data_IF_130007076860
#
_entry.id   IF_130007076860
#
_cell.length_a   1.000
_cell.length_b   1.000
_cell.length_c   1.000
_cell.angle_alpha   90.00
_cell.angle_beta   90.00
_cell.angle_gamma   90.00
#
_symmetry.space_group_name_H-M   'P 1'
#
loop_
_entity.id
_entity.type
_entity.pdbx_description
1 polymer ?
#
# COMPACT_ATOMS: atom_id res chain seq x y z
N UNK A 1 -9.07 -8.29 27.96
CA UNK A 1 -7.71 -8.29 27.13
C UNK A 1 -7.25 -9.38 26.94
N UNK A 2 -6.38 -9.73 26.04
CA UNK A 2 -6.13 -11.30 25.32
C UNK A 2 -4.96 -11.29 24.91
N UNK A 3 -3.82 -10.21 24.70
CA UNK A 3 -2.52 -9.94 24.50
C UNK A 3 -2.25 -8.64 24.21
N UNK A 4 -1.06 -8.47 24.30
CA UNK A 4 -0.23 -7.03 24.95
C UNK A 4 0.37 -6.74 23.28
N UNK A 5 0.21 -5.30 22.52
CA UNK A 5 1.20 -5.14 21.82
C UNK A 5 1.70 -4.18 21.58
N UNK A 6 2.97 -3.81 21.05
CA UNK A 6 3.62 -2.65 20.75
C UNK A 6 3.69 -2.51 19.54
N UNK A 7 3.53 -1.12 18.97
CA UNK A 7 3.13 -0.24 17.83
C UNK A 7 4.48 0.20 17.47
N UNK A 8 5.31 0.08 16.91
CA UNK A 8 6.66 1.05 16.46
C UNK A 8 6.73 1.47 15.01
N UNK A 9 7.33 2.79 14.80
CA UNK A 9 6.97 3.35 13.80
C UNK A 9 5.45 4.02 13.53
N UNK A 10 4.78 4.11 14.57
CA UNK A 10 3.13 3.91 14.30
C UNK A 10 2.25 4.89 13.47
N UNK A 11 3.45 5.61 13.14
CA UNK A 11 2.04 6.81 11.92
C UNK A 11 0.96 7.00 12.83
N UNK A 12 -0.32 6.99 12.07
CA UNK A 12 -1.54 6.77 12.44
C UNK A 12 -2.49 5.83 13.49
N UNK A 13 -1.62 4.94 13.05
CA UNK A 13 -2.12 3.31 13.64
C UNK A 13 -2.93 2.65 12.77
N UNK A 14 -1.93 2.42 11.29
CA UNK A 14 -3.09 1.16 10.97
C UNK A 14 -2.91 -0.06 11.33
N UNK A 15 -1.47 -0.62 12.12
CA UNK A 15 -1.39 -1.86 13.14
C UNK A 15 -2.10 -1.95 14.21
N UNK A 16 -2.30 -0.90 14.69
CA UNK A 16 -2.90 -0.59 16.38
C UNK A 16 -4.58 -0.82 15.76
N UNK A 17 -5.20 -0.22 14.46
CA UNK A 17 -6.48 -0.84 13.74
C UNK A 17 -6.71 -2.53 13.69
N UNK A 18 -5.55 -2.41 13.27
CA UNK A 18 -5.61 -4.13 12.54
C UNK A 18 -5.39 -4.97 14.58
N UNK A 19 -4.60 -4.96 14.70
CA UNK A 19 -4.42 -6.16 16.40
C UNK A 19 -5.49 -5.67 17.13
N UNK A 20 -6.11 -4.24 17.56
CA UNK A 20 -7.38 -3.74 18.10
C UNK A 20 -8.45 -4.67 17.92
N UNK A 21 -8.93 -4.38 16.34
CA UNK A 21 -9.88 -5.16 15.60
C UNK A 21 -9.50 -7.02 16.06
N UNK A 22 -9.02 -7.61 16.69
CA UNK A 22 -8.14 -8.55 17.29
C UNK A 22 -8.56 -8.92 18.68
N UNK A 23 -8.37 -7.91 19.18
CA UNK A 23 -8.72 -8.05 21.08
C UNK A 23 -7.05 -7.81 21.57
N UNK A 24 -6.37 -7.18 20.63
CA UNK A 24 -5.22 -6.66 21.43
C UNK A 24 -5.02 -5.37 21.96
N UNK A 25 -4.53 -5.21 22.99
CA UNK A 25 -3.90 -3.93 24.15
C UNK A 25 -2.42 -3.51 23.80
N UNK A 26 -2.67 -2.30 23.01
CA UNK A 26 -1.41 -1.59 22.81
C UNK A 26 -0.91 -1.17 24.04
N UNK A 27 -0.28 -1.63 24.57
CA UNK A 27 1.21 -0.75 25.76
C UNK A 27 2.00 -0.06 25.99
N UNK A 28 2.33 -0.13 24.64
CA UNK A 28 3.59 0.99 24.15
C UNK A 28 3.26 1.50 22.40
N UNK A 29 3.73 2.69 21.91
CA UNK A 29 4.06 3.08 20.31
C UNK A 29 4.83 4.06 20.49
N UNK A 30 5.66 4.03 18.82
CA UNK A 30 6.58 5.01 19.36
C UNK A 30 6.54 5.69 17.83
N UNK A 31 6.67 7.32 17.51
CA UNK A 31 6.65 8.33 16.58
C UNK A 31 6.74 9.15 16.20
N UNK A 32 7.92 9.57 15.59
CA UNK A 32 8.74 10.80 15.38
C UNK A 32 8.18 11.69 15.41
N UNK A 33 6.79 11.65 13.82
CA UNK A 33 6.04 12.72 13.41
C UNK A 33 5.32 13.26 14.50
N UNK A 34 5.34 14.35 15.21
CA UNK A 34 4.84 15.15 15.83
C UNK A 34 3.18 14.90 15.50
N UNK A 35 2.94 15.46 14.28
CA UNK A 35 1.57 15.42 13.17
C UNK A 35 0.91 14.03 13.75
N UNK A 36 1.72 13.27 13.07
CA UNK A 36 1.12 11.84 13.56
C UNK A 36 0.70 11.21 14.42
N UNK A 37 1.82 11.24 15.45
CA UNK A 37 1.75 11.16 17.22
C UNK A 37 0.09 11.91 17.84
N UNK A 38 0.01 13.01 16.88
CA UNK A 38 -1.41 13.81 17.70
C UNK A 38 -2.41 12.88 16.55
N UNK A 39 -2.48 12.37 15.71
CA UNK A 39 -3.52 11.53 14.89
C UNK A 39 -3.92 9.87 15.60
N UNK A 40 -2.54 9.74 16.07
CA UNK A 40 -2.36 8.41 16.57
C UNK A 40 -3.07 8.51 18.44
N UNK A 41 -2.90 9.98 18.89
CA UNK A 41 -3.07 10.05 19.76
C UNK A 41 -4.79 9.98 20.31
N UNK A 42 -5.26 10.84 19.03
CA UNK A 42 -6.72 11.34 19.09
C UNK A 42 -7.38 9.96 18.76
N UNK A 43 -7.05 8.99 17.81
CA UNK A 43 -7.65 8.01 17.49
C UNK A 43 -8.26 7.16 18.53
N UNK A 44 -6.75 6.43 19.45
CA UNK A 44 -6.57 5.47 20.18
C UNK A 44 -5.88 5.31 21.68
N UNK A 45 -5.85 6.67 22.19
CA UNK A 45 -6.20 7.15 23.31
C UNK A 45 -4.55 7.28 24.02
N UNK A 46 -3.86 6.36 23.76
CA UNK A 46 -2.43 6.62 23.67
C UNK A 46 -1.33 7.22 22.93
N UNK A 47 -0.23 8.02 24.13
CA UNK A 47 0.21 8.96 23.04
C UNK A 47 1.63 7.97 22.86
N UNK A 48 1.81 8.11 21.66
CA UNK A 48 3.31 7.26 21.06
C UNK A 48 4.36 8.10 22.09
N UNK A 49 5.33 7.56 22.18
CA UNK A 49 6.61 8.13 22.86
C UNK A 49 7.33 8.80 21.34
N UNK A 50 8.50 9.09 21.22
CA UNK A 50 8.83 10.07 19.81
C UNK A 50 9.91 8.74 19.44
N UNK A 51 11.33 9.39 19.85
CA UNK A 51 12.55 8.73 18.98
C UNK A 51 12.63 7.06 19.52
N UNK A 52 12.58 6.37 19.00
CA UNK A 52 12.42 4.85 19.31
C UNK A 52 14.38 4.75 20.13
N UNK A 53 15.15 5.73 19.43
CA UNK A 53 16.05 5.39 19.77
C UNK A 53 17.10 5.98 21.00
N UNK A 54 15.96 6.85 21.54
CA UNK A 54 15.92 6.88 22.88
C UNK A 54 15.51 5.77 23.78
N UNK A 55 14.21 5.26 23.50
CA UNK A 55 13.46 4.40 24.63
C UNK A 55 14.35 2.86 24.64
N UNK A 56 15.03 2.44 23.47
CA UNK A 56 15.95 1.37 23.56
C UNK A 56 16.82 1.21 23.05
N UNK A 57 18.02 0.78 23.32
CA UNK A 57 19.69 0.64 23.04
C UNK A 57 20.17 -0.16 24.03
N UNK A 58 21.25 0.20 23.92
CA UNK A 58 22.39 -0.37 24.85
C UNK A 58 22.27 -0.48 26.49
N UNK A 59 21.76 0.91 26.89
CA UNK A 59 21.46 1.49 28.11
C UNK A 59 20.23 1.73 28.31
N UNK A 60 19.00 1.66 28.02
CA UNK A 60 17.84 1.96 28.03
C UNK A 60 16.99 1.12 27.55
N UNK A 61 16.06 0.14 28.53
CA UNK A 61 15.07 -0.07 27.60
C UNK A 61 13.69 0.04 28.06
N UNK A 62 13.06 1.51 27.86
CA UNK A 62 12.05 1.99 28.57
C UNK A 62 10.12 1.23 27.76
N UNK A 63 10.66 0.15 26.86
CA UNK A 63 9.55 -0.28 25.97
C UNK A 63 8.96 -1.72 27.01
N UNK A 64 8.18 -1.66 27.17
CA UNK A 64 7.45 -2.79 28.54
C UNK A 64 7.62 -3.84 28.13
N UNK A 65 7.24 -5.20 28.57
CA UNK A 65 6.60 -6.86 27.96
C UNK A 65 5.74 -6.46 27.44
N UNK A 66 5.76 -7.30 26.47
CA UNK A 66 4.24 -7.87 25.19
C UNK A 66 4.70 -9.09 24.82
N UNK A 67 3.74 -9.36 24.30
CA UNK A 67 3.45 -10.73 23.25
C UNK A 67 3.41 -10.49 22.07
N UNK A 68 3.34 -9.35 21.11
CA UNK A 68 3.07 -8.98 19.77
C UNK A 68 3.78 -7.48 19.71
N UNK A 69 5.37 -7.81 18.84
CA UNK A 69 5.98 -6.78 18.63
C UNK A 69 5.27 -6.01 17.09
N UNK A 70 5.07 -5.21 16.63
CA UNK A 70 4.45 -4.74 15.11
C UNK A 70 5.45 -3.42 14.98
N UNK A 71 5.42 -3.08 13.54
CA UNK A 71 6.42 -2.03 13.54
C UNK A 71 6.32 -1.88 11.84
N UNK A 72 6.13 -0.63 11.19
CA UNK A 72 6.95 -0.36 9.61
C UNK A 72 8.01 0.50 9.76
N UNK A 73 8.96 -0.23 9.92
CA UNK A 73 10.17 0.37 10.15
C UNK A 73 11.09 1.59 8.62
N UNK A 74 11.33 2.75 8.54
CA UNK A 74 12.38 2.56 7.46
C UNK A 74 13.29 1.91 6.40
N UNK A 75 13.51 1.98 5.53
CA UNK A 75 14.81 1.28 4.66
C UNK A 75 15.35 1.95 4.48
N UNK A 76 17.09 2.05 5.63
CA UNK A 76 17.84 2.17 5.64
C UNK A 76 19.48 1.01 5.81
N UNK A 77 20.39 2.10 4.51
CA UNK A 77 21.33 1.36 4.24
C UNK A 77 21.90 0.79 5.71
N UNK A 78 22.20 -0.73 5.53
CA UNK A 78 23.54 -1.12 6.92
C UNK A 78 24.77 -0.46 6.28
N UNK A 79 25.40 -0.19 7.02
CA UNK A 79 27.32 -0.12 7.42
C UNK A 79 27.89 -1.40 6.68
N UNK A 80 28.43 -1.54 5.50
CA UNK A 80 29.28 -2.40 5.12
C UNK A 80 31.01 -3.06 5.99
N UNK A 81 30.63 -2.74 6.84
CA UNK A 81 32.00 -3.08 7.06
C UNK A 81 32.05 -4.22 8.21
N UNK A 82 32.79 -5.50 7.23
CA UNK A 82 33.10 -6.43 7.81
C UNK A 82 32.12 -8.15 7.58
N UNK A 83 33.16 -9.00 7.63
CA UNK A 83 31.81 -10.01 7.45
C UNK A 83 31.20 -10.94 8.30
N UNK A 84 30.38 -9.80 9.36
CA UNK A 84 29.69 -10.58 10.29
C UNK A 84 28.46 -10.27 9.93
N UNK A 85 27.52 -11.27 9.20
CA UNK A 85 26.20 -10.72 9.64
C UNK A 85 25.42 -10.90 10.53
N UNK A 86 24.76 -10.55 11.19
CA UNK A 86 24.01 -10.43 12.53
C UNK A 86 23.87 -9.05 13.02
N UNK A 87 23.45 -9.24 14.47
CA UNK A 87 23.01 -7.77 15.06
C UNK A 87 24.02 -6.91 15.15
N UNK A 88 25.35 -6.80 15.04
CA UNK A 88 26.22 -6.08 15.05
C UNK A 88 25.98 -4.98 13.94
N UNK A 89 26.12 -5.71 12.93
CA UNK A 89 25.91 -5.24 11.99
C UNK A 89 24.83 -4.14 11.67
N UNK A 90 23.68 -4.75 12.21
CA UNK A 90 22.69 -3.82 12.39
C UNK A 90 22.97 -2.32 13.38
N UNK A 91 23.79 -2.31 14.31
CA UNK A 91 23.87 -0.81 14.91
C UNK A 91 24.24 0.46 14.46
N UNK A 92 23.58 0.90 15.19
CA UNK A 92 23.44 2.97 14.21
C UNK A 92 22.15 2.70 13.30
N UNK A 93 21.03 1.45 12.87
CA UNK A 93 20.40 1.64 12.40
C UNK A 93 18.91 1.05 12.95
N UNK A 94 17.36 1.83 12.91
CA UNK A 94 15.84 1.88 13.26
C UNK A 94 16.20 0.44 13.37
N UNK A 95 16.37 -0.90 12.63
CA UNK A 95 16.13 -2.14 13.01
C UNK A 95 16.90 -2.27 14.10
N UNK A 96 18.55 -1.89 14.58
CA UNK A 96 18.74 -1.96 15.59
C UNK A 96 18.14 -2.14 16.62
N UNK A 97 17.62 -1.13 17.03
CA UNK A 97 16.46 -0.87 18.32
C UNK A 97 15.56 -1.91 18.68
N UNK A 98 14.69 -1.63 17.17
CA UNK A 98 13.58 -3.62 17.29
C UNK A 98 14.72 -4.83 17.68
N UNK A 99 15.65 -4.91 16.77
CA UNK A 99 15.96 -5.97 17.78
C UNK A 99 16.32 -6.04 19.35
N UNK A 100 16.95 -5.25 20.30
CA UNK A 100 17.22 -4.83 21.09
C UNK A 100 15.86 -5.06 21.81
N UNK A 101 14.70 -4.62 21.59
CA UNK A 101 13.51 -4.90 22.12
C UNK A 101 12.98 -6.59 21.81
N UNK A 102 13.31 -6.98 20.68
CA UNK A 102 12.62 -8.66 20.52
C UNK A 102 14.14 -9.20 21.29
N UNK A 103 15.29 -8.92 21.95
CA UNK A 103 16.12 -9.78 22.51
C UNK A 103 15.83 -9.85 24.27
N UNK A 104 15.68 -8.37 24.59
CA UNK A 104 15.07 -8.19 25.55
C UNK A 104 13.72 -9.05 26.24
N UNK A 105 12.48 -8.86 25.65
CA UNK A 105 11.17 -9.13 25.75
C UNK A 105 10.71 -10.31 24.74
N UNK A 106 11.42 -10.95 24.21
CA UNK A 106 11.06 -11.89 23.60
C UNK A 106 9.75 -12.38 23.38
N UNK A 107 9.30 -11.17 22.58
CA UNK A 107 7.81 -11.44 22.17
C UNK A 107 7.31 -12.57 21.09
N UNK A 108 6.05 -13.50 21.59
CA UNK A 108 5.79 -14.28 20.91
C UNK A 108 5.43 -14.36 19.40
N UNK A 109 5.32 -13.19 18.82
CA UNK A 109 5.03 -12.74 17.32
C UNK A 109 5.29 -11.42 16.99
N UNK A 110 6.61 -11.20 16.31
CA UNK A 110 7.09 -10.36 15.60
C UNK A 110 6.68 -9.92 13.90
N UNK A 111 6.05 -9.08 13.65
CA UNK A 111 5.46 -8.43 12.36
C UNK A 111 5.97 -7.27 11.86
N UNK A 112 6.67 -7.14 10.96
CA UNK A 112 7.20 -6.06 10.65
C UNK A 112 6.92 -5.77 9.26
N UNK A 113 6.92 -4.17 8.72
CA UNK A 113 6.69 -4.22 7.13
C UNK A 113 7.38 -3.32 6.58
N UNK A 114 7.53 -3.62 5.33
CA UNK A 114 8.84 -2.47 4.62
C UNK A 114 8.16 -2.48 2.81
N UNK A 115 8.58 -1.51 2.43
CA UNK A 115 8.80 -1.29 0.82
C UNK A 115 9.11 -2.43 -0.15
N UNK A 116 8.58 -2.64 -1.04
CA UNK A 116 8.45 -3.58 -1.72
C UNK A 116 10.18 -3.34 -2.03
N UNK A 117 10.93 -2.53 -2.21
CA UNK A 117 12.16 -2.29 -2.60
C UNK A 117 13.11 -3.27 -1.45
N UNK A 118 13.31 -3.68 -0.83
CA UNK A 118 14.09 -4.34 0.69
C UNK A 118 14.29 -5.47 -0.13
N UNK A 119 13.54 -6.20 -0.64
CA UNK A 119 13.91 -7.13 -1.54
C UNK A 119 14.43 -6.96 -2.75
N UNK A 120 14.90 -5.77 -3.22
CA UNK A 120 15.14 -5.54 -4.49
C UNK A 120 16.67 -5.66 -4.59
N UNK A 121 17.47 -5.83 -5.47
CA UNK A 121 18.88 -6.03 -5.87
C UNK A 121 19.76 -5.12 -5.21
N UNK A 122 19.57 -3.87 -5.03
CA UNK A 122 20.22 -2.70 -3.94
C UNK A 122 19.99 -3.47 -2.52
N UNK A 123 18.95 -3.70 -2.01
CA UNK A 123 19.27 -4.06 -0.43
C UNK A 123 18.67 -5.19 -0.43
N UNK A 124 19.09 -6.50 -1.29
CA UNK A 124 19.10 -7.94 -0.91
C UNK A 124 19.73 -7.75 0.57
N UNK A 125 20.75 -7.40 0.70
CA UNK A 125 22.05 -7.55 1.61
C UNK A 125 21.22 -7.45 3.25
N UNK A 126 20.34 -6.03 2.99
CA UNK A 126 20.02 -5.60 4.37
C UNK A 126 18.97 -7.22 5.15
N UNK A 127 18.16 -7.46 4.11
CA UNK A 127 16.53 -8.62 3.77
C UNK A 127 17.61 -9.48 4.69
N UNK A 128 18.60 -9.95 3.81
CA UNK A 128 19.36 -11.10 4.44
C UNK A 128 19.92 -10.82 6.37
N UNK A 129 20.25 -9.52 6.53
CA UNK A 129 20.90 -9.27 7.68
C UNK A 129 19.86 -9.55 8.85
N UNK A 130 18.55 -8.93 8.59
CA UNK A 130 17.35 -8.48 9.13
C UNK A 130 17.00 -10.30 9.16
N UNK A 131 16.66 -10.70 8.26
CA UNK A 131 16.28 -12.61 8.30
C UNK A 131 17.47 -13.13 9.40
N UNK A 132 18.99 -12.95 9.15
CA UNK A 132 19.40 -13.72 9.55
C UNK A 132 19.66 -13.05 11.35
N UNK A 133 19.34 -12.48 11.62
CA UNK A 133 19.09 -11.71 13.56
C UNK A 133 18.20 -12.01 13.95
N UNK A 134 16.94 -12.42 12.99
CA UNK A 134 15.87 -12.71 13.90
C UNK A 134 15.62 -14.07 14.35
N UNK A 135 16.41 -14.70 13.45
CA UNK A 135 16.95 -16.53 13.82
C UNK A 135 17.89 -16.40 14.90
N UNK A 136 19.37 -15.95 14.69
CA UNK A 136 19.73 -15.77 15.82
C UNK A 136 19.02 -15.39 16.93
N UNK A 137 18.36 -14.44 17.22
CA UNK A 137 17.46 -14.25 18.22
C UNK A 137 16.37 -15.34 18.59
N UNK A 138 15.94 -16.52 17.96
CA UNK A 138 15.51 -17.49 18.05
C UNK A 138 14.13 -17.47 17.08
N UNK A 139 13.83 -17.02 16.56
CA UNK A 139 12.66 -16.82 15.80
C UNK A 139 12.64 -17.81 14.54
N UNK A 140 11.66 -18.30 14.37
CA UNK A 140 11.14 -18.91 13.48
C UNK A 140 10.96 -17.72 11.86
N UNK A 141 11.68 -17.70 11.29
CA UNK A 141 11.10 -16.70 9.74
C UNK A 141 11.64 -17.29 8.58
N UNK A 142 10.42 -17.01 7.41
CA UNK A 142 11.14 -17.39 6.39
C UNK A 142 11.84 -16.45 5.33
N UNK A 143 12.90 -17.06 4.39
CA UNK A 143 13.92 -16.51 4.02
C UNK A 143 13.18 -15.98 2.27
N UNK A 144 12.36 -16.38 2.15
CA UNK A 144 11.35 -15.95 1.08
C UNK A 144 10.25 -14.89 1.43
N UNK A 145 10.34 -13.43 0.80
CA UNK A 145 9.69 -12.92 1.13
C UNK A 145 7.87 -12.21 1.03
N UNK A 146 7.22 -12.16 1.88
CA UNK A 146 5.72 -12.06 1.68
C UNK A 146 5.55 -10.65 1.65
N UNK A 147 5.25 -10.77 0.15
CA UNK A 147 4.98 -9.67 -0.22
C UNK A 147 3.08 -9.28 -0.70
N UNK A 148 2.05 -8.58 -0.05
CA UNK A 148 0.88 -8.22 -0.18
C UNK A 148 0.55 -6.97 -0.68
N UNK A 149 -0.43 -7.22 -1.10
CA UNK A 149 -1.17 -5.82 -1.90
C UNK A 149 -2.95 -5.76 -1.80
N UNK A 150 -3.40 -5.04 -1.25
CA UNK A 150 -4.70 -4.81 -0.66
C UNK A 150 -5.54 -5.16 -1.44
N UNK A 151 -5.29 -5.08 -2.84
CA UNK A 151 -6.48 -5.38 -4.25
C UNK A 151 -6.69 -6.90 -4.26
N UNK A 152 -5.40 -7.52 -4.16
CA UNK A 152 -5.21 -8.55 -3.93
C UNK A 152 -6.28 -9.73 -3.14
N UNK A 153 -6.02 -9.31 -2.09
CA UNK A 153 -7.09 -9.45 -0.55
C UNK A 153 -8.93 -9.41 -1.33
N UNK A 154 -9.77 -9.85 -0.93
CA UNK A 154 -10.79 -9.74 -1.81
C UNK A 154 -11.66 -9.33 -0.39
N UNK A 155 -12.40 -8.35 -1.21
CA UNK A 155 -12.87 -7.31 -0.27
C UNK A 155 -13.86 -7.69 0.86
N UNK A 156 -14.30 -9.16 1.02
CA UNK A 156 -14.70 -9.77 2.32
C UNK A 156 -14.42 -9.88 2.99
N UNK A 157 -12.61 -9.82 2.72
CA UNK A 157 -11.71 -10.08 3.94
C UNK A 157 -10.89 -8.76 4.43
N UNK A 158 -11.61 -7.45 3.92
CA UNK A 158 -11.11 -6.14 4.19
C UNK A 158 -10.08 -5.78 3.01
N UNK A 159 -9.61 -6.05 1.88
CA UNK A 159 -9.56 -5.86 0.62
C UNK A 159 -9.78 -4.57 0.42
N UNK A 160 -8.96 -3.86 -0.48
CA UNK A 160 -9.61 -2.59 -1.26
C UNK A 160 -8.78 -2.48 -2.28
N UNK A 161 -9.52 -1.46 -3.26
CA UNK A 161 -9.31 -1.23 -4.42
C UNK A 161 -7.59 -0.22 -4.89
N UNK A 162 -6.97 -0.80 -4.01
CA UNK A 162 -5.40 0.23 -4.28
C UNK A 162 -4.13 -1.26 -4.39
N UNK A 163 -3.76 -0.50 -5.48
CA UNK A 163 -2.38 -1.32 -5.29
C UNK A 163 -1.27 -1.01 -4.81
N UNK A 164 -0.96 -2.07 -3.54
CA UNK A 164 -0.48 -1.40 -2.54
C UNK A 164 0.86 -2.22 -2.26
N UNK A 165 2.00 -2.97 -3.00
CA UNK A 165 2.90 -3.73 -2.74
C UNK A 165 3.70 -3.44 -1.20
N UNK A 166 3.50 -4.33 -0.14
CA UNK A 166 4.70 -3.84 1.21
C UNK A 166 4.77 -5.83 1.54
N UNK A 167 6.33 -5.46 1.77
CA UNK A 167 7.00 -6.96 2.22
C UNK A 167 6.80 -7.18 3.52
N UNK A 168 5.81 -8.04 3.90
CA UNK A 168 6.27 -8.43 5.20
C UNK A 168 6.88 -9.53 5.77
N UNK A 169 7.81 -9.09 6.90
CA UNK A 169 8.15 -10.16 7.93
C UNK A 169 7.65 -10.89 9.17
N UNK A 170 7.46 -12.01 8.81
CA UNK A 170 6.81 -12.63 9.86
C UNK A 170 7.24 -13.42 10.61
N UNK A 171 7.78 -13.47 11.53
CA UNK A 171 8.83 -14.07 12.93
C UNK A 171 8.06 -14.41 14.19
N UNK A 172 7.85 -15.84 14.39
CA UNK A 172 7.59 -16.28 15.80
C UNK A 172 8.61 -16.97 16.95
N UNK A 173 8.77 -16.50 17.83
CA UNK A 173 9.43 -17.33 18.72
C UNK A 173 9.26 -18.57 19.18
N UNK A 174 10.22 -19.24 19.03
CA UNK A 174 10.83 -20.84 19.13
C UNK A 174 10.54 -21.13 20.77
N UNK A 175 9.94 -21.52 20.99
CA UNK A 175 9.79 -22.24 22.85
C UNK A 175 10.91 -22.85 22.93
N UNK A 176 11.66 -22.42 23.85
CA UNK A 176 12.73 -23.69 24.65
C UNK A 176 12.62 -24.83 24.84
N UNK A 177 13.34 -26.08 24.10
CA UNK A 177 13.40 -27.11 24.04
C UNK A 177 12.51 -27.77 22.72
N UNK A 178 12.22 -26.69 21.86
CA UNK A 178 11.53 -27.20 20.53
C UNK A 178 12.71 -27.13 19.40
N UNK A 179 12.34 -27.79 18.54
CA UNK A 179 13.81 -27.97 17.30
C UNK A 179 13.31 -26.40 16.01
N UNK A 180 14.63 -25.83 16.05
CA UNK A 180 15.07 -25.01 15.06
C UNK A 180 14.32 -25.68 13.62
N UNK A 181 13.21 -25.21 12.88
CA UNK A 181 13.14 -25.59 11.15
C UNK A 181 13.08 -24.02 10.30
N UNK A 182 13.59 -23.55 11.28
CA UNK A 182 13.66 -21.91 10.17
C UNK A 182 14.01 -22.40 8.89
N UNK A 183 14.90 -23.20 7.94
CA UNK A 183 15.44 -23.74 6.57
C UNK A 183 14.49 -23.91 6.03
N UNK A 184 13.73 -24.96 6.28
CA UNK A 184 12.36 -25.30 4.96
C UNK A 184 10.81 -24.66 5.21
N UNK A 185 10.67 -23.02 6.51
CA UNK A 185 9.45 -22.56 6.76
C UNK A 185 9.19 -21.96 5.58
N UNK A 186 7.62 -21.93 5.32
CA UNK A 186 7.40 -21.08 3.87
C UNK A 186 6.78 -19.60 4.81
N UNK A 187 6.16 -19.11 4.06
CA UNK A 187 5.86 -17.41 3.96
C UNK A 187 4.58 -17.95 4.62
N UNK A 188 4.02 -17.33 5.28
CA UNK A 188 2.43 -17.45 6.20
C UNK A 188 1.39 -17.66 4.51
N UNK A 189 0.39 -18.71 4.83
CA UNK A 189 -0.35 -18.56 3.31
C UNK A 189 -1.35 -17.79 3.58
N UNK A 190 -2.00 -17.07 2.21
CA UNK A 190 -2.91 -16.25 2.36
C UNK A 190 -3.95 -16.55 1.02
N UNK A 191 -3.60 -18.26 0.70
CA UNK A 191 -4.61 -18.09 -0.50
C UNK A 191 -6.30 -17.72 -0.04
N UNK A 192 -6.41 -18.53 1.17
CA UNK A 192 -7.74 -18.44 1.37
C UNK A 192 -8.41 -16.82 1.60
N UNK A 193 -7.71 -16.00 1.44
CA UNK A 193 -8.72 -14.73 1.44
C UNK A 193 -8.33 -14.21 0.10
N UNK A 194 -7.49 -14.56 -1.06
CA UNK A 194 -7.36 -14.31 -2.19
C UNK A 194 -7.25 -14.95 -3.19
N UNK A 195 -7.56 -16.48 -2.92
CA UNK A 195 -7.98 -17.56 -4.51
C UNK A 195 -9.19 -17.27 -5.00
N UNK A 196 -9.30 -17.35 -6.01
CA UNK A 196 -10.47 -16.88 -6.85
C UNK A 196 -10.63 -15.74 -7.18
N UNK A 197 -9.99 -14.47 -6.45
CA UNK A 197 -10.29 -13.55 -6.98
C UNK A 197 -9.49 -12.92 -8.02
N UNK A 198 -9.94 -12.08 -9.23
CA UNK A 198 -9.49 -10.96 -10.03
C UNK A 198 -9.37 -9.81 -9.92
N UNK A 199 -8.68 -8.96 -9.40
CA UNK A 199 -8.19 -7.63 -9.14
C UNK A 199 -8.84 -6.37 -9.98
N UNK A 200 -8.62 -7.18 -11.85
CA UNK A 200 -9.63 -6.69 -12.49
C UNK A 200 -11.26 -5.99 -12.36
N UNK A 201 -11.99 -7.02 -11.70
CA UNK A 201 -13.49 -6.76 -10.99
C UNK A 201 -13.32 -5.69 -10.53
N UNK A 202 -12.72 -5.01 -9.93
CA UNK A 202 -12.65 -4.10 -8.60
C UNK A 202 -13.34 -2.70 -9.75
N UNK A 203 -14.07 -2.32 -9.31
CA UNK A 203 -14.81 -0.82 -10.16
C UNK A 203 -15.29 0.56 -8.72
N UNK A 204 -13.85 1.29 -9.34
CA UNK A 204 -14.25 2.66 -8.02
C UNK A 204 -15.47 2.87 -8.00
N UNK A 205 -16.23 2.88 -8.42
CA UNK A 205 -17.44 4.06 -8.60
C UNK A 205 -18.65 2.91 -7.25
N UNK A 206 -18.48 1.40 -7.69
CA UNK A 206 -19.15 0.62 -6.63
C UNK A 206 -18.44 0.04 -5.35
N UNK A 207 -17.25 0.30 -5.54
CA UNK A 207 -16.48 -0.53 -4.80
C UNK A 207 -15.37 0.30 -3.49
N UNK A 208 -15.30 1.76 -4.06
CA UNK A 208 -14.53 2.73 -3.29
C UNK A 208 -16.03 3.74 -2.95
N UNK A 209 -16.15 3.92 -1.74
CA UNK A 209 -17.64 4.77 -1.11
C UNK A 209 -17.09 6.08 -1.66
N UNK A 210 -17.82 6.53 -2.60
CA UNK A 210 -17.35 8.27 -3.14
C UNK A 210 -18.17 8.65 -1.91
N UNK A 211 -17.58 10.67 -1.58
CA UNK A 211 -17.93 11.58 -1.05
C UNK A 211 -18.82 12.02 -1.28
N UNK A 212 -20.19 12.44 -0.91
CA UNK A 212 -21.11 13.26 -1.09
C UNK A 212 -20.75 14.52 -0.67
N UNK A 213 -19.81 15.07 -1.74
CA UNK A 213 -18.99 16.32 -1.26
C UNK A 213 -20.43 17.52 -1.44
N UNK A 214 -20.64 17.81 0.33
CA UNK A 214 -22.02 18.83 -0.20
C UNK A 214 -21.53 20.74 -0.14
N UNK A 215 -20.44 20.98 0.91
CA UNK A 215 -20.22 22.21 1.18
C UNK A 215 -19.30 22.48 -0.05
N UNK A 216 -19.15 24.11 -0.11
CA UNK A 216 -18.31 24.51 -1.09
C UNK A 216 -16.74 24.26 -0.85
N UNK A 217 -16.44 24.03 0.39
CA UNK A 217 -15.11 23.76 1.04
C UNK A 217 -14.41 22.50 0.89
N UNK A 218 -15.44 21.43 1.07
CA UNK A 218 -15.08 19.77 0.33
C UNK A 218 -14.98 19.70 -0.91
N UNK A 219 -15.87 20.67 -1.56
CA UNK A 219 -16.08 20.53 -3.23
C UNK A 219 -14.49 21.13 -3.57
N UNK A 220 -14.14 22.19 -2.47
CA UNK A 220 -13.01 23.11 -3.18
C UNK A 220 -11.53 22.04 -3.54
N UNK A 221 -11.83 21.60 -2.06
CA UNK A 221 -9.90 20.71 -1.64
C UNK A 221 -9.98 19.85 -2.15
N UNK A 222 -10.92 18.89 -3.00
CA UNK A 222 -10.83 18.04 -3.94
C UNK A 222 -10.79 18.66 -5.32
N UNK A 223 -11.24 19.62 -6.00
CA UNK A 223 -11.31 20.57 -7.21
C UNK A 223 -9.88 20.10 -8.06
N UNK A 224 -9.92 19.80 -9.69
CA UNK A 224 -8.89 20.18 -10.39
C UNK A 224 -9.48 21.91 -10.79
N UNK A 225 -8.08 22.46 -10.98
CA UNK A 225 -8.03 23.72 -11.56
C UNK A 225 -8.23 24.33 -12.75
N UNK A 226 -8.51 25.23 -13.12
CA UNK A 226 -8.53 25.33 -14.84
C UNK A 226 -7.65 24.76 -15.71
N UNK A 227 -6.29 25.07 -15.40
CA UNK A 227 -4.70 24.55 -16.14
C UNK A 227 -4.89 23.08 -15.91
N UNK A 228 -5.34 22.26 -15.00
CA UNK A 228 -5.07 21.14 -15.19
C UNK A 228 -6.23 20.40 -15.60
N UNK A 229 -7.40 20.91 -16.11
CA UNK A 229 -8.97 20.59 -16.69
C UNK A 229 -8.62 20.90 -18.01
N UNK A 230 -7.86 22.04 -18.84
CA UNK A 230 -7.21 22.12 -19.75
C UNK A 230 -6.65 21.30 -20.27
N UNK A 231 -5.51 20.76 -19.96
CA UNK A 231 -4.63 19.62 -19.94
C UNK A 231 -5.23 18.09 -19.94
N UNK A 232 -6.32 17.82 -19.09
CA UNK A 232 -6.50 16.77 -19.35
C UNK A 232 -8.06 17.04 -21.04
N UNK A 233 -8.98 18.03 -20.98
CA UNK A 233 -9.17 17.56 -21.87
C UNK A 233 -8.72 17.78 -23.46
N UNK A 234 -7.18 18.65 -23.46
CA UNK A 234 -6.51 18.61 -24.49
C UNK A 234 -6.39 17.03 -24.99
N UNK A 235 -6.04 15.86 -24.01
CA UNK A 235 -4.87 14.42 -24.38
C UNK A 235 -6.96 13.87 -24.38
N UNK A 236 -7.96 14.26 -23.81
CA UNK A 236 -9.07 13.74 -23.75
C UNK A 236 -9.34 13.73 -25.51
N UNK A 237 -9.54 14.58 -26.00
CA UNK A 237 -10.03 14.71 -27.50
C UNK A 237 -8.82 13.74 -28.28
N UNK A 238 -7.65 13.87 -27.80
CA UNK A 238 -6.69 13.48 -28.49
C UNK A 238 -6.66 12.27 -28.64
N UNK A 239 -7.42 11.28 -27.28
CA UNK A 239 -8.13 10.20 -27.11
C UNK A 239 -9.24 9.52 -28.00
N UNK A 240 -10.37 10.46 -28.02
CA UNK A 240 -11.32 10.74 -29.05
C UNK A 240 -11.09 10.51 -29.93
N UNK A 241 -10.17 11.50 -30.64
CA UNK A 241 -9.68 11.10 -32.59
C UNK A 241 -9.29 10.02 -32.58
N UNK A 242 -8.19 9.41 -31.68
CA UNK A 242 -7.26 8.70 -32.11
C UNK A 242 -8.43 7.03 -32.15
N UNK A 243 -9.30 6.89 -31.18
CA UNK A 243 -10.48 6.19 -31.17
C UNK A 243 -11.14 5.74 -32.27
N UNK A 244 -11.74 6.79 -32.67
CA UNK A 244 -12.54 7.14 -34.27
C UNK A 244 -12.20 6.59 -34.85
N UNK A 245 -10.50 6.48 -34.79
CA UNK A 245 -9.99 6.84 -35.98
C UNK A 245 -9.29 4.77 -36.04
N UNK A 246 -8.67 4.69 -35.18
CA UNK A 246 -8.05 3.18 -34.69
C UNK A 246 -9.12 2.44 -34.68
N UNK A 247 -10.53 2.42 -34.53
CA UNK A 247 -11.61 1.73 -34.45
C UNK A 247 -11.44 0.16 -33.22
N UNK A 248 -11.41 -0.65 -33.52
CA UNK A 248 -11.56 -1.65 -32.67
C UNK A 248 -9.70 -1.77 -32.09
N UNK A 249 -9.33 -1.34 -32.43
CA UNK A 249 -7.44 -1.21 -32.50
C UNK A 249 -7.52 -0.03 -30.86
N UNK A 250 -6.18 -1.06 -30.54
CA UNK A 250 -5.95 -0.32 -28.88
C UNK A 250 -5.20 1.25 -29.24
N UNK A 251 -5.28 2.17 -28.62
CA UNK A 251 -4.58 3.18 -28.08
C UNK A 251 -2.53 2.43 -28.01
N UNK A 252 -1.78 2.76 -28.41
CA UNK A 252 -0.61 2.61 -28.04
C UNK A 252 -0.40 2.25 -26.73
N UNK A 253 0.58 1.00 -26.18
CA UNK A 253 0.60 0.33 -25.07
C UNK A 253 1.95 1.16 -24.80
N UNK A 254 2.69 1.77 -25.91
CA UNK A 254 3.57 2.55 -25.11
C UNK A 254 3.64 4.22 -25.04
N UNK A 255 4.73 4.95 -24.02
CA UNK A 255 4.23 6.26 -23.62
C UNK A 255 4.09 7.26 -24.91
N UNK A 256 3.55 7.90 -24.99
CA UNK A 256 3.08 9.00 -26.34
C UNK A 256 3.84 10.17 -25.42
N UNK A 257 4.64 10.62 -26.56
CA UNK A 257 5.69 11.74 -26.43
C UNK A 257 5.28 13.05 -27.21
N UNK A 258 4.62 13.93 -27.27
CA UNK A 258 3.94 14.66 -28.05
C UNK A 258 4.99 15.83 -28.64
N UNK A 259 6.56 16.02 -27.53
CA UNK A 259 7.57 16.78 -27.95
C UNK A 259 8.38 16.35 -28.33
N UNK A 260 8.07 14.96 -28.77
CA UNK A 260 9.22 13.75 -29.84
C UNK A 260 8.43 13.38 -30.78
N UNK A 261 7.93 14.22 -31.05
CA UNK A 261 6.74 13.70 -32.34
C UNK A 261 7.74 14.08 -33.72
N UNK A 262 8.41 13.25 -34.44
CA UNK A 262 8.70 14.02 -35.81
C UNK A 262 8.47 12.93 -36.64
N UNK A 263 8.35 13.15 -38.36
CA UNK A 263 8.50 12.14 -39.22
C UNK A 263 9.59 11.46 -39.25
N UNK A 264 9.42 9.84 -39.55
CA UNK A 264 10.33 9.16 -39.54
C UNK A 264 11.69 9.47 -40.78
N UNK A 265 11.60 9.69 -41.07
CA UNK A 265 12.23 10.51 -42.42
C UNK A 265 13.29 11.12 -41.83
N UNK A 266 12.74 12.23 -40.33
CA UNK A 266 13.35 13.26 -39.86
C UNK A 266 13.97 12.59 -38.66
N UNK A 267 13.68 12.01 -38.15
CA UNK A 267 14.28 11.01 -36.71
C UNK A 267 15.38 10.81 -36.72
N UNK A 268 16.08 11.96 -35.68
CA UNK A 268 17.34 11.66 -35.14
C UNK A 268 17.78 11.40 -33.34
N UNK A 269 18.39 10.23 -33.70
CA UNK A 269 18.88 9.65 -32.56
C UNK A 269 20.10 9.58 -32.29
N UNK A 270 20.83 10.32 -31.48
CA UNK A 270 21.71 10.01 -30.81
C UNK A 270 22.61 8.63 -30.35
N UNK A 271 23.90 8.63 -30.90
CA UNK A 271 24.50 6.80 -30.46
C UNK A 271 24.49 6.84 -28.72
N UNK A 272 24.53 7.28 -28.01
CA UNK A 272 24.51 7.50 -26.61
C UNK A 272 23.75 7.49 -26.18
N UNK A 273 21.89 7.66 -26.74
CA UNK A 273 20.65 7.41 -26.13
C UNK A 273 20.16 6.28 -25.88
N UNK A 274 20.09 5.80 -24.71
CA UNK A 274 19.66 4.62 -24.23
C UNK A 274 18.84 3.65 -25.35
N UNK A 275 19.13 2.47 -25.40
CA UNK A 275 18.29 1.77 -26.13
C UNK A 275 16.53 1.73 -25.89
N UNK A 276 16.48 1.29 -24.83
CA UNK A 276 15.22 2.00 -24.12
C UNK A 276 14.18 3.34 -24.84
N UNK A 277 15.29 4.75 -24.40
CA UNK A 277 15.08 5.92 -24.64
C UNK A 277 14.83 5.82 -26.49
N UNK A 278 15.78 5.33 -26.93
CA UNK A 278 15.78 4.83 -28.44
C UNK A 278 14.52 4.32 -29.03
N UNK A 279 13.94 3.33 -28.53
CA UNK A 279 13.21 2.06 -28.71
C UNK A 279 11.42 3.54 -29.19
N UNK A 280 11.54 3.98 -27.56
CA UNK A 280 10.49 4.77 -27.33
C UNK A 280 10.13 5.96 -28.58
N UNK A 281 10.98 6.71 -28.90
CA UNK A 281 11.18 7.81 -29.85
C UNK A 281 11.14 7.52 -31.44
N UNK A 282 11.36 5.91 -31.78
CA UNK A 282 11.27 5.04 -32.90
C UNK A 282 9.65 5.55 -32.78
N UNK A 283 8.89 4.47 -32.12
CA UNK A 283 7.45 4.47 -31.69
C UNK A 283 6.74 5.58 -31.61
N UNK A 284 7.26 6.75 -31.34
CA UNK A 284 6.64 7.85 -31.37
C UNK A 284 6.79 8.31 -32.78
N UNK A 285 7.86 8.34 -33.67
CA UNK A 285 8.08 8.91 -34.82
C UNK A 285 6.98 8.17 -35.68
N UNK A 286 6.91 6.58 -35.97
CA UNK A 286 6.14 5.94 -36.18
C UNK A 286 4.70 5.86 -36.19
N UNK A 287 4.20 6.47 -34.95
CA UNK A 287 2.59 6.88 -34.43
C UNK A 287 2.64 7.97 -35.23
N UNK A 288 3.37 9.08 -35.07
CA UNK A 288 3.20 10.35 -35.88
C UNK A 288 2.56 10.47 -37.51
N UNK A 289 3.73 9.44 -37.71
CA UNK A 289 4.20 9.50 -39.36
C UNK A 289 2.99 9.40 -39.72
N UNK A 290 2.30 8.09 -39.45
CA UNK A 290 1.20 7.18 -39.73
C UNK A 290 -0.10 8.25 -39.46
N UNK A 291 0.26 9.18 -38.28
CA UNK A 291 -1.37 9.98 -37.77
C UNK A 291 -0.79 11.64 -37.95
N UNK A 292 0.17 11.69 -39.31
CA UNK A 292 0.21 13.17 -39.28
C UNK A 292 -0.68 13.88 -39.38
N UNK A 293 -1.36 13.95 -40.29
CA UNK A 293 -2.40 14.81 -41.02
C UNK A 293 -3.42 15.19 -39.42
N UNK A 294 -3.82 14.30 -38.79
CA UNK A 294 -4.98 14.41 -37.53
C UNK A 294 -4.19 15.04 -36.51
N UNK A 295 -3.19 15.18 -36.10
CA UNK A 295 -2.29 15.13 -34.92
C UNK A 295 -1.41 16.71 -35.61
N UNK A 296 -1.37 17.06 -36.45
CA UNK A 296 -0.87 18.33 -36.77
C UNK A 296 -2.21 19.03 -36.72
N UNK A 297 -3.42 18.69 -36.76
CA UNK A 297 -4.62 19.61 -36.49
C UNK A 297 -5.04 20.49 -35.43
N UNK A 298 -4.76 18.56 -34.61
CA UNK A 298 -4.89 18.68 -32.77
C UNK A 298 -3.95 19.38 -32.60
N UNK A 299 -2.88 19.54 -32.65
CA UNK A 299 -1.40 20.29 -32.36
C UNK A 299 -1.60 21.94 -32.43
N UNK A 300 -2.19 22.22 -33.71
CA UNK A 300 -2.48 23.28 -34.04
C UNK A 300 -3.62 24.13 -33.10
N UNK A 301 -4.59 23.15 -32.59
CA UNK A 301 -5.73 23.65 -31.93
C UNK A 301 -5.16 23.69 -30.11
N UNK A 302 -4.65 23.11 -30.18
CA UNK A 302 -4.11 22.92 -28.46
C UNK A 302 -2.58 23.73 -28.81
N UNK A 303 -2.30 24.87 -29.32
CA UNK A 303 -1.24 26.05 -29.39
C UNK A 303 0.05 24.92 -29.02
N UNK A 304 0.30 23.65 -29.50
CA UNK A 304 1.48 22.83 -29.75
C UNK A 304 1.66 22.69 -28.79
N UNK A 305 1.17 22.47 -27.64
CA UNK A 305 0.62 22.65 -25.85
C UNK A 305 2.15 23.00 -25.64
N UNK A 306 2.47 24.85 -25.99
CA UNK A 306 3.76 24.98 -25.45
C UNK A 306 2.94 25.74 -24.04
N UNK A 307 2.06 25.69 -23.68
CA UNK A 307 1.40 26.64 -22.55
C UNK A 307 1.89 25.12 -21.46
N UNK A 308 1.71 24.37 -21.61
CA UNK A 308 2.21 22.86 -21.23
C UNK A 308 2.99 22.56 -20.26
N UNK A 309 3.09 22.48 -19.64
CA UNK A 309 4.80 21.60 -18.82
C UNK A 309 4.86 20.28 -19.44
N UNK A 310 6.35 20.26 -19.64
CA UNK A 310 6.89 18.77 -20.22
C UNK A 310 6.20 17.97 -20.23
N UNK A 311 6.10 17.47 -18.86
CA UNK A 311 5.46 16.34 -18.00
C UNK A 311 3.85 16.12 -18.46
N UNK A 312 3.25 17.19 -18.64
CA UNK A 312 2.00 17.28 -19.34
C UNK A 312 1.77 16.93 -21.31
N UNK A 313 3.00 16.93 -21.55
CA UNK A 313 2.94 17.15 -23.22
C UNK A 313 2.78 15.33 -23.13
N UNK A 314 3.13 14.93 -22.47
CA UNK A 314 2.92 13.09 -22.47
C UNK A 314 2.10 12.41 -21.92
N UNK A 315 1.46 11.27 -22.51
CA UNK A 315 0.65 10.44 -21.94
C UNK A 315 0.89 8.72 -21.79
N UNK A 316 0.35 8.34 -20.87
CA UNK A 316 0.63 7.05 -20.53
C UNK A 316 -0.82 6.45 -20.89
N UNK A 317 -1.22 5.90 -21.41
CA UNK A 317 -2.53 5.25 -21.49
C UNK A 317 -2.15 3.70 -21.81
N UNK A 318 -3.02 3.48 -20.43
CA UNK A 318 -3.20 2.01 -19.55
C UNK A 318 -4.62 1.99 -19.48
N UNK A 319 -5.48 2.06 -20.20
CA UNK A 319 -7.12 2.30 -19.91
C UNK A 319 -7.36 0.81 -20.90
N UNK A 320 -7.14 0.86 -21.87
CA UNK A 320 -7.34 -0.01 -22.71
C UNK A 320 -8.50 0.10 -23.94
N UNK A 321 -9.58 -0.48 -23.67
CA UNK A 321 -11.21 -0.44 -24.60
C UNK A 321 -11.59 1.04 -23.67
N UNK A 322 -11.35 1.67 -22.75
CA UNK A 322 -11.97 2.87 -22.29
C UNK A 322 -12.27 4.11 -23.34
N UNK A 323 -13.01 4.52 -23.13
CA UNK A 323 -13.23 5.58 -24.37
C UNK A 323 -12.91 6.98 -24.57
N UNK A 324 -12.94 7.32 -23.73
CA UNK A 324 -12.22 8.90 -23.04
C UNK A 324 -11.40 8.88 -22.04
N UNK A 325 -10.73 10.28 -21.79
CA UNK A 325 -9.77 10.15 -20.66
C UNK A 325 -10.42 10.42 -19.21
N UNK A 326 -11.96 10.49 -19.49
CA UNK A 326 -12.83 11.22 -18.48
C UNK A 326 -13.38 9.83 -17.53
N UNK A 327 -13.54 8.87 -18.13
CA UNK A 327 -13.43 7.69 -18.01
C UNK A 327 -12.69 6.75 -17.42
N UNK A 328 -11.68 7.17 -17.20
CA UNK A 328 -10.10 6.72 -16.28
C UNK A 328 -10.29 6.99 -14.94
N UNK A 329 -9.32 6.38 -14.53
CA UNK A 329 -8.36 7.09 -13.12
C UNK A 329 -7.12 7.89 -13.63
N UNK A 330 -6.96 8.67 -13.11
CA UNK A 330 -6.03 9.72 -14.03
C UNK A 330 -4.48 10.02 -12.85
N UNK A 331 -3.47 10.38 -13.14
CA UNK A 331 -2.27 10.37 -12.20
C UNK A 331 -1.40 11.66 -12.98
N UNK A 332 -1.01 12.81 -12.49
CA UNK A 332 0.03 13.69 -12.73
C UNK A 332 1.31 13.35 -12.35
N UNK A 333 2.16 12.40 -13.56
CA UNK A 333 3.38 12.03 -13.10
C UNK A 333 4.45 12.51 -13.46
N UNK A 334 5.71 12.99 -13.54
CA UNK A 334 6.99 13.35 -14.37
C UNK A 334 7.39 13.01 -14.89
N UNK A 335 6.57 11.80 -15.63
CA UNK A 335 6.45 10.89 -16.63
C UNK A 335 5.62 11.41 -17.35
N UNK A 336 4.43 11.82 -17.12
CA UNK A 336 3.74 12.06 -18.38
C UNK A 336 2.09 12.20 -17.10
N UNK A 337 0.82 12.26 -17.93
CA UNK A 337 -0.37 11.94 -17.11
C UNK A 337 -0.73 10.37 -17.61
N UNK A 338 -0.56 9.66 -16.63
CA UNK A 338 -1.23 8.19 -16.98
C UNK A 338 -2.57 8.32 -16.66
N UNK A 339 -3.45 7.48 -17.40
CA UNK A 339 -4.99 7.17 -17.24
C UNK A 339 -4.77 5.57 -17.39
N UNK A 340 -5.94 5.23 -16.63
CA UNK A 340 -5.92 3.50 -15.72
C UNK A 340 -7.14 3.16 -15.78
N UNK A 341 -8.08 2.11 -16.12
CA UNK A 341 -9.37 1.76 -15.86
C UNK A 341 -9.62 2.08 -14.42
N UNK A 342 -10.58 2.62 -14.39
CA UNK A 342 -11.35 2.60 -12.77
C UNK A 342 -11.68 1.57 -12.10
N UNK A 343 -10.60 0.92 -12.22
CA UNK A 343 -10.50 -0.56 -11.40
C UNK A 343 -10.24 -0.65 -9.77
N UNK A 344 -8.93 -0.02 -9.59
CA UNK A 344 -7.95 0.01 -8.49
C UNK A 344 -7.15 1.36 -8.74
N UNK A 345 -6.95 2.10 -7.39
CA UNK A 345 -6.17 3.16 -7.34
C UNK A 345 -4.70 3.07 -7.11
N UNK A 346 -3.60 3.24 -7.58
CA UNK A 346 -1.70 2.85 -6.79
C UNK A 346 -1.89 3.43 -5.62
N UNK A 347 -0.58 2.91 -5.26
CA UNK A 347 -0.54 3.13 -4.09
C UNK A 347 -0.65 5.11 -3.44
N UNK A 348 -1.19 5.34 -2.47
CA UNK A 348 -0.91 6.43 -2.11
C UNK A 348 0.63 6.95 -1.74
N UNK A 349 1.06 7.80 -2.23
CA UNK A 349 2.22 8.33 -2.07
C UNK A 349 2.29 9.64 -1.15
N UNK A 350 3.10 9.43 -0.21
CA UNK A 350 3.54 10.84 1.15
C UNK A 350 4.00 11.83 0.13
N UNK A 351 3.55 11.87 -1.29
CA UNK A 351 3.46 13.61 -2.55
C UNK A 351 2.40 13.87 -2.26
N UNK A 352 2.21 15.35 -2.42
CA UNK A 352 0.60 16.02 -3.31
C UNK A 352 -0.12 15.37 -4.53
N UNK A 353 0.48 14.49 -5.11
CA UNK A 353 -0.22 14.15 -6.13
C UNK A 353 -1.53 13.42 -5.99
N UNK A 354 -2.53 13.63 -5.79
CA UNK A 354 -3.77 12.59 -5.52
C UNK A 354 -4.27 11.80 -6.57
N UNK A 355 -5.17 10.73 -6.85
CA UNK A 355 -5.73 10.34 -7.70
C UNK A 355 -6.47 10.79 -8.57
N UNK A 356 -7.19 11.00 -9.64
CA UNK A 356 -8.11 12.03 -10.41
C UNK A 356 -8.94 10.88 -10.70
N UNK A 357 -10.60 11.10 -10.36
CA UNK A 357 -11.55 10.08 -10.57
C UNK A 357 -12.38 11.12 -11.79
N UNK A 358 -11.37 10.62 -12.74
CA UNK A 358 -12.72 11.17 -14.04
C UNK A 358 -13.93 11.39 -14.00
N UNK A 359 -15.04 10.39 -13.97
CA UNK A 359 -16.00 10.82 -14.43
C UNK A 359 -16.65 11.33 -13.11
N UNK A 360 -15.83 11.57 -11.86
CA UNK A 360 -16.44 12.90 -10.79
C UNK A 360 -15.13 13.99 -11.00
N UNK A 361 -14.54 14.24 -12.24
CA UNK A 361 -13.91 15.36 -12.53
C UNK A 361 -12.98 15.80 -11.51
N UNK A 362 -12.61 15.02 -10.28
CA UNK A 362 -11.81 15.69 -8.90
C UNK A 362 -10.99 14.87 -8.47
N UNK A 363 -10.19 14.93 -7.58
CA UNK A 363 -9.31 14.07 -6.79
C UNK A 363 -10.43 13.10 -6.25
N UNK A 364 -9.57 12.23 -5.51
CA UNK A 364 -10.10 11.47 -4.16
C UNK A 364 -9.93 12.37 -2.84
N UNK A 365 -10.91 12.63 -1.95
CA UNK A 365 -10.95 13.10 -0.54
C UNK A 365 -9.62 12.37 0.15
N UNK A 366 -9.35 13.46 1.36
CA UNK A 366 -8.83 12.73 2.60
C UNK A 366 -9.55 11.88 2.58
N UNK A 367 -11.01 11.78 3.01
CA UNK A 367 -11.39 10.45 3.56
C UNK A 367 -12.23 9.19 2.98
N UNK A 368 -11.82 9.33 1.43
CA UNK A 368 -11.43 8.39 0.48
C UNK A 368 -10.34 7.71 0.62
N UNK A 369 -9.02 8.40 0.19
CA UNK A 369 -7.88 8.01 0.83
C UNK A 369 -7.88 7.11 1.94
N UNK A 370 -8.27 7.60 3.41
CA UNK A 370 -8.51 6.84 4.14
C UNK A 370 -9.07 5.72 4.74
N UNK A 371 -9.99 5.25 3.72
CA UNK A 371 -11.10 4.13 3.36
C UNK A 371 -10.06 3.20 2.55
N UNK A 372 -9.26 3.57 1.81
CA UNK A 372 -8.31 2.91 0.61
C UNK A 372 -7.22 1.92 1.91
N UNK A 373 -7.23 2.84 2.81
CA UNK A 373 -5.94 1.86 3.90
C UNK A 373 -7.07 1.22 5.07
N UNK A 374 -7.97 0.87 5.10
CA UNK A 374 -8.76 0.50 5.49
C UNK A 374 -9.40 1.03 6.78
N UNK A 375 -9.29 2.20 7.29
CA UNK A 375 -9.60 2.91 8.42
C UNK A 375 -11.42 3.44 7.96
N UNK A 376 -11.70 3.17 9.46
CA UNK A 376 -12.99 3.71 9.81
C UNK A 376 -13.79 4.98 9.15
N UNK A 377 -14.52 5.34 9.22
CA UNK A 377 -15.34 6.03 8.84
C UNK A 377 -15.52 7.66 10.01
N UNK A 378 -15.11 6.95 11.07
CA UNK A 378 -15.36 7.42 12.55
C UNK A 378 -13.54 8.63 12.90
N UNK A 379 -13.18 7.79 11.88
CA UNK A 379 -11.24 8.14 12.20
C UNK A 379 -10.80 9.56 12.32
N UNK A 380 -10.44 10.18 12.90
CA UNK A 380 -10.37 11.72 12.85
C UNK A 380 -8.77 12.11 12.44
N UNK A 381 -8.80 12.84 12.28
CA UNK A 381 -7.14 13.37 11.40
C UNK A 381 -7.07 14.83 11.73
N UNK A 382 -7.92 15.38 13.35
CA UNK A 382 -7.23 16.69 13.81
C UNK A 382 -7.61 17.70 12.62
N UNK A 383 -7.76 18.66 13.05
CA UNK A 383 -7.44 20.13 12.58
C UNK A 383 -6.29 20.50 12.09
N UNK A 384 -5.53 19.78 11.11
CA UNK A 384 -4.55 19.66 9.86
C UNK A 384 -5.06 19.71 8.53
N UNK A 385 -3.69 20.10 7.70
CA UNK A 385 -3.87 19.89 6.32
C UNK A 385 -4.29 19.22 5.37
N UNK A 386 -5.23 18.61 4.29
CA UNK A 386 -4.84 18.12 3.48
C UNK A 386 -3.96 17.27 3.13
N UNK A 387 -2.87 18.00 2.41
CA UNK A 387 -1.53 17.45 1.78
C UNK A 387 -0.70 16.86 3.19
N UNK A 388 -0.85 16.97 4.31
CA UNK A 388 0.13 16.33 5.71
C UNK A 388 -1.08 14.62 5.84
N UNK A 389 -2.05 15.00 6.03
CA UNK A 389 -3.45 13.61 6.00
C UNK A 389 -2.83 12.93 4.85
N UNK A 390 -2.55 13.53 3.86
CA UNK A 390 -2.27 12.28 2.32
C UNK A 390 -0.72 11.72 2.70
N UNK A 391 0.09 12.63 3.11
CA UNK A 391 1.56 12.23 3.57
C UNK A 391 1.38 10.93 4.68
N UNK A 392 0.58 11.33 5.52
CA UNK A 392 0.65 10.56 6.69
C UNK A 392 -0.22 8.71 6.42
N UNK A 393 -1.55 9.26 5.71
CA UNK A 393 -1.91 8.17 5.07
C UNK A 393 -1.11 7.17 3.49
N UNK A 394 -0.06 7.77 2.99
CA UNK A 394 0.74 7.47 2.37
C UNK A 394 1.94 7.08 2.84
N UNK A 395 2.11 7.10 4.03
CA UNK A 395 3.31 6.65 5.28
C UNK A 395 2.70 5.15 5.48
N UNK A 396 0.90 4.77 6.12
CA UNK A 396 0.60 4.30 7.01
C UNK A 396 0.50 2.55 5.97
N UNK A 397 0.08 1.54 6.93
CA UNK A 397 0.44 0.37 6.45
C UNK A 397 -1.07 0.11 6.39
N UNK A 398 -2.19 -0.85 5.23
CA UNK A 398 -3.37 -1.16 5.02
C UNK A 398 -3.85 -2.03 6.08
N UNK A 399 -4.87 -1.80 6.82
CA UNK A 399 -5.44 -2.41 8.04
C UNK A 399 -5.59 -3.80 7.55
N UNK A 400 -6.59 -4.14 6.16
CA UNK A 400 -6.86 -5.69 5.95
C UNK A 400 -6.02 -6.73 5.69
N UNK A 401 -4.41 -5.74 5.08
CA UNK A 401 -3.62 -6.51 4.45
C UNK A 401 -2.69 -7.02 5.97
N UNK A 402 -2.59 -6.29 6.89
CA UNK A 402 -2.09 -6.30 8.77
C UNK A 402 -2.70 -7.38 8.98
N UNK A 403 -4.23 -7.19 8.90
CA UNK A 403 -5.26 -8.25 9.74
C UNK A 403 -5.02 -9.69 9.18
N UNK A 404 -4.79 -9.45 7.48
CA UNK A 404 -4.84 -11.23 7.08
C UNK A 404 -3.39 -11.76 7.46
N UNK A 405 -2.62 -10.98 6.75
CA UNK A 405 -0.58 -11.32 7.87
C UNK A 405 -0.57 -12.02 8.98
N UNK A 406 -1.19 -11.12 9.74
CA UNK A 406 -1.28 -11.63 11.62
C UNK A 406 -1.79 -13.19 11.64
N UNK A 407 -3.24 -13.27 10.80
CA UNK A 407 -3.88 -14.38 11.27
C UNK A 407 -3.38 -15.96 10.35
N UNK A 408 -2.67 -15.14 9.36
CA UNK A 408 -2.03 -16.57 8.41
C UNK A 408 -1.04 -16.41 8.79
N UNK A 409 -0.31 -16.29 9.70
CA UNK A 409 1.17 -16.30 10.48
C UNK A 409 0.59 -16.68 11.89
N UNK A 410 -0.16 -16.88 12.36
CA UNK A 410 -0.96 -17.49 13.62
C UNK A 410 -1.29 -19.10 13.27
N UNK A 411 -1.89 -18.96 12.24
CA UNK A 411 -2.40 -20.49 11.63
C UNK A 411 -0.86 -21.26 11.25
N UNK A 412 0.49 -20.66 10.50
CA UNK A 412 1.49 -21.52 9.53
C UNK A 412 2.13 -21.96 11.19
N UNK A 413 2.24 -21.29 12.55
CA UNK A 413 3.03 -21.44 13.28
C UNK A 413 2.46 -21.99 15.04
N UNK A 414 0.93 -22.41 14.44
CA UNK A 414 0.63 -22.92 15.58
C UNK A 414 1.29 -24.15 17.11
N UNK A 415 2.32 -24.66 15.62
CA UNK A 415 2.97 -25.49 16.57
C UNK A 415 4.19 -24.53 17.66
N UNK A 416 4.00 -23.90 17.69
CA UNK A 416 5.02 -22.73 17.95
C UNK A 416 4.17 -22.30 19.28
N UNK A 417 2.55 -21.65 19.28
CA UNK A 417 2.43 -20.65 19.85
C UNK A 417 1.06 -21.24 20.49
N UNK A 418 0.64 -22.70 20.24
CA UNK A 418 0.03 -23.45 21.05
C UNK A 418 -1.21 -22.68 20.83
N UNK A 419 -2.55 -23.94 20.59
CA UNK A 419 -3.64 -23.79 20.08
C UNK A 419 -4.41 -23.11 21.32
N UNK A 420 -4.32 -23.97 22.18
CA UNK A 420 -4.85 -23.22 23.34
C UNK A 420 -4.51 -21.93 24.09
N UNK A 421 -3.53 -21.36 23.57
CA UNK A 421 -3.18 -19.77 23.84
C UNK A 421 -4.11 -18.67 23.81
N UNK A 422 -4.14 -17.96 24.81
CA UNK A 422 -5.28 -16.25 24.93
C UNK A 422 -5.04 -15.36 23.56
N UNK A 423 -3.47 -15.91 23.28
CA UNK A 423 -2.96 -14.88 21.81
C UNK A 423 -3.73 -15.57 20.89
N UNK A 424 -3.55 -16.70 20.24
CA UNK A 424 -3.98 -17.56 19.58
C UNK A 424 -5.63 -17.59 19.08
N UNK A 425 -6.30 -17.95 20.12
CA UNK A 425 -7.71 -17.47 20.87
C UNK A 425 -8.23 -16.15 20.29
N UNK A 426 -7.81 -15.29 20.81
CA UNK A 426 -8.34 -13.98 20.54
C UNK A 426 -8.01 -13.54 18.87
N UNK A 427 -6.69 -13.99 18.28
CA UNK A 427 -6.35 -13.58 16.90
C UNK A 427 -7.55 -14.62 15.66
N UNK A 428 -7.46 -15.71 16.09
CA UNK A 428 -8.23 -16.94 14.92
C UNK A 428 -9.80 -16.62 15.41
N UNK A 429 -10.33 -16.12 16.68
CA UNK A 429 -11.47 -16.25 16.98
C UNK A 429 -12.34 -14.54 16.50
N UNK A 430 -11.44 -13.59 16.41
CA UNK A 430 -11.82 -12.43 15.70
C UNK A 430 -12.65 -12.48 14.45
N UNK A 431 -13.42 -11.83 13.95
CA UNK A 431 -14.08 -11.96 12.74
C UNK A 431 -13.01 -11.97 11.26
N UNK A 432 -13.38 -12.41 10.58
CA UNK A 432 -12.49 -12.77 8.89
C UNK A 432 -11.95 -11.77 8.41
N UNK A 433 -12.99 -10.69 8.95
CA UNK A 433 -12.94 -9.16 8.36
C UNK A 433 -12.76 -8.17 9.54
N UNK A 434 -11.79 -7.06 9.55
CA UNK A 434 -11.75 -6.23 10.49
C UNK A 434 -12.89 -4.90 10.32
N UNK A 435 -13.20 -5.11 9.09
CA UNK A 435 -14.29 -3.82 8.73
C UNK A 435 -15.48 -4.34 10.27
N UNK A 436 -15.55 -5.76 10.07
CA UNK A 436 -16.94 -5.75 11.08
C UNK A 436 -16.71 -5.28 12.78
N UNK A 437 -15.48 -5.25 13.10
CA UNK A 437 -15.16 -4.57 14.52
C UNK A 437 -14.86 -3.24 13.97
N UNK A 438 -14.28 -2.81 13.53
CA UNK A 438 -13.86 -1.17 13.12
C UNK A 438 -15.27 -0.36 12.69
N UNK A 439 -16.14 -1.16 12.75
CA UNK A 439 -17.49 -0.28 12.04
C UNK A 439 -16.63 0.63 10.48
N UNK A 440 -16.57 -0.06 9.34
CA UNK A 440 -16.25 0.58 8.33
C UNK A 440 -17.47 1.14 7.33
N UNK A 441 -16.97 1.57 6.80
CA UNK A 441 -17.96 2.44 5.39
C UNK A 441 -19.12 1.04 5.27
N UNK A 442 -19.94 1.69 5.38
CA UNK A 442 -21.93 0.58 5.19
C UNK A 442 -21.03 -0.70 4.11
N UNK A 443 -20.62 -0.28 2.72
CA UNK A 443 -20.92 -1.00 1.96
C UNK A 443 -19.68 -2.79 2.10
N UNK A 444 -19.00 -1.99 3.03
CA UNK A 444 -17.77 -3.37 3.15
C UNK A 444 -18.28 -3.62 4.83
N UNK A 445 -18.91 -3.28 5.26
CA UNK A 445 -19.38 -3.37 6.62
C UNK A 445 -20.50 -4.62 5.90
N UNK A 446 -21.71 -4.53 5.18
CA UNK A 446 -22.56 -5.28 4.75
C UNK A 446 -21.91 -6.79 4.16
N UNK A 447 -20.48 -6.51 3.02
CA UNK A 447 -20.08 -7.37 2.80
C UNK A 447 -19.63 -8.41 3.93
N UNK A 448 -19.11 -8.05 4.80
CA UNK A 448 -18.25 -8.51 5.63
C UNK A 448 -19.20 -9.17 6.72
N UNK A 449 -20.42 -8.53 7.20
CA UNK A 449 -21.57 -9.45 7.20
C UNK A 449 -22.57 -10.51 6.53
N UNK A 450 -22.42 -10.04 5.79
CA UNK A 450 -22.48 -11.34 4.52
C UNK A 450 -21.62 -12.42 4.38
N UNK A 451 -20.33 -12.29 4.27
CA UNK A 451 -19.31 -13.41 4.38
C UNK A 451 -19.61 -14.09 5.85
N UNK A 452 -19.53 -12.99 7.20
CA UNK A 452 -19.52 -14.00 8.71
C UNK A 452 -21.14 -14.81 8.52
N UNK A 453 -21.91 -14.41 7.99
CA UNK A 453 -23.04 -15.43 7.88
C UNK A 453 -23.19 -16.57 7.22
N UNK A 454 -22.05 -16.62 5.92
CA UNK A 454 -21.81 -17.72 5.29
C UNK A 454 -21.17 -18.95 5.96
N UNK A 455 -19.97 -17.87 6.93
CA UNK A 455 -19.03 -18.51 7.64
C UNK A 455 -19.68 -19.65 8.76
N UNK A 456 -20.79 -18.77 9.13
CA UNK A 456 -21.71 -19.56 10.46
C UNK A 456 -22.50 -20.63 9.58
N UNK A 457 -22.92 -20.49 8.56
CA UNK A 457 -23.64 -21.95 8.05
C UNK A 457 -23.03 -23.04 7.28
N UNK A 458 -21.74 -22.58 7.19
CA UNK A 458 -20.68 -23.62 7.09
C UNK A 458 -20.31 -24.51 8.36
N UNK A 459 -20.52 -23.84 9.42
CA UNK A 459 -19.90 -24.44 10.61
C UNK A 459 -21.23 -25.05 11.37
N UNK A 460 -22.44 -24.87 11.09
CA UNK A 460 -23.28 -25.54 11.69
C UNK A 460 -23.58 -26.89 11.64
N UNK A 461 -23.45 -27.28 10.28
CA UNK A 461 -23.14 -28.89 10.16
C UNK A 461 -22.42 -29.72 11.11
N UNK A 462 -21.60 -29.31 11.83
CA UNK A 462 -20.22 -29.89 12.07
C UNK A 462 -21.04 -29.84 13.69
N UNK A 463 -22.18 -29.00 14.64
CA UNK A 463 -21.82 -28.87 15.57
C UNK A 463 -22.78 -29.95 16.17
N UNK A 464 -23.79 -30.57 14.77
CA UNK A 464 -25.10 -31.28 15.34
C UNK A 464 -24.82 -33.37 15.21
N UNK A 465 -23.63 -33.28 14.79
CA UNK A 465 -23.12 -34.41 15.27
C UNK A 465 -22.03 -34.71 16.51
N UNK A 466 -22.24 -34.77 17.54
CA UNK A 466 -21.93 -35.14 19.03
C UNK A 466 -22.66 -35.84 19.56
#
# INVERSE_FOLDING_TARGET
MTFKFVDLFAGIGGFHAALGAMGGHCVYASEIDKDAARVYQRNWGLKPDGDITLAANDVTMDVPPHDVLVGGFPCQPFSKSGKQMGMEETRGTLFWNIAKIVEVHKPQIVLLENVQNIVGPRHIHEWQVIIHTLRQLGYRVSEKPLVVSPHLIRPEFGGRPQVRNRVFIAATLIPKGKRDINADVDVPNLESVMMGWDPQKWNLEKDLPLDKLKSKSEKSAVALNETEISWIEAWNEFVEIMRERLGENNLPGFPIWADDWVHTKDLNISYDTPDWKANFLRKNAEFYTAHKTVLDRWLKKWNHLQDFPPSRRKLEWQAQNEKNLWSTVMHFRPSGIRAKRATYLPALVAITQTSIVGKQKRRISTREASRLQGLPDWFDFVDQSDSLTYKQLGNGVNVGAVYNVIRAQVIRDLDLLGEESALVKSILGAPSNPDLVLGAHSKFHELAQEQARKDEEEYLPLRIVK
#
